data_IF_548423097222
#
_entry.id   IF_548423097222
#
_cell.length_a   1.000
_cell.length_b   1.000
_cell.length_c   1.000
_cell.angle_alpha   90.00
_cell.angle_beta   90.00
_cell.angle_gamma   90.00
#
_symmetry.space_group_name_H-M   'P 1'
#
loop_
_entity.id
_entity.type
_entity.pdbx_description
1 polymer ?
#
# COMPACT_ATOMS: atom_id res chain seq x y z
N UNK A 1 26.97 12.44 -20.82
CA UNK A 1 25.87 11.96 -20.43
C UNK A 1 25.90 10.90 -19.14
N UNK A 2 24.83 11.68 -18.26
CA UNK A 2 24.95 11.23 -16.68
C UNK A 2 23.79 10.38 -16.68
N UNK A 3 23.31 9.38 -15.96
CA UNK A 3 22.21 8.44 -15.33
C UNK A 3 22.81 8.16 -13.87
N UNK A 4 21.48 8.40 -12.80
CA UNK A 4 21.43 8.06 -12.02
C UNK A 4 21.02 6.35 -11.50
N UNK A 5 22.22 5.33 -11.66
CA UNK A 5 21.82 4.03 -12.10
C UNK A 5 21.32 3.74 -10.41
N UNK A 6 21.33 4.27 -9.58
CA UNK A 6 20.60 3.77 -7.96
C UNK A 6 20.25 5.06 -7.43
N UNK A 7 18.77 4.85 -6.79
CA UNK A 7 18.98 6.35 -6.42
C UNK A 7 17.56 5.70 -4.30
N UNK A 8 17.32 6.34 -3.64
CA UNK A 8 16.62 6.55 -2.84
C UNK A 8 15.22 6.58 -2.52
N UNK A 9 14.53 5.99 -2.24
CA UNK A 9 13.26 6.21 -2.36
C UNK A 9 13.01 7.90 -1.78
N UNK A 10 13.10 7.64 -0.63
CA UNK A 10 13.28 9.36 0.01
C UNK A 10 13.51 10.46 -0.59
N UNK A 11 14.43 10.56 -1.35
CA UNK A 11 14.87 11.52 -2.11
C UNK A 11 14.32 12.04 -3.78
N UNK A 12 13.28 11.33 -4.01
CA UNK A 12 12.11 11.29 -5.17
C UNK A 12 12.68 12.79 -6.18
N UNK A 13 11.92 13.57 -4.75
CA UNK A 13 11.88 14.95 -5.62
C UNK A 13 12.99 15.39 -6.11
N UNK A 14 14.63 15.19 -5.50
CA UNK A 14 15.68 15.83 -5.62
C UNK A 14 16.19 15.01 -6.74
N UNK A 15 15.97 14.05 -7.08
CA UNK A 15 16.48 13.34 -7.96
C UNK A 15 15.70 13.49 -9.56
N UNK A 16 14.51 13.56 -9.06
CA UNK A 16 13.83 13.50 -10.08
C UNK A 16 13.91 15.26 -10.85
N UNK A 17 14.39 16.34 -9.90
CA UNK A 17 14.65 18.20 -10.37
C UNK A 17 15.82 17.88 -10.78
N UNK A 18 17.04 16.92 -10.66
CA UNK A 18 18.16 17.09 -11.08
C UNK A 18 17.97 16.48 -12.73
N UNK A 19 17.31 15.80 -12.73
CA UNK A 19 16.93 15.23 -14.49
C UNK A 19 16.42 16.06 -14.96
N UNK A 20 15.64 17.03 -14.39
CA UNK A 20 14.47 18.40 -14.76
C UNK A 20 15.69 19.08 -15.47
N UNK A 21 16.21 19.75 -14.82
CA UNK A 21 17.49 21.03 -14.89
C UNK A 21 18.28 20.58 -15.73
N UNK A 22 18.81 19.45 -15.96
CA UNK A 22 20.42 19.21 -16.47
C UNK A 22 20.11 17.98 -17.69
N UNK A 23 20.01 18.80 -18.56
CA UNK A 23 19.71 18.08 -19.93
C UNK A 23 21.16 16.77 -20.16
N UNK A 24 21.84 17.05 -19.44
CA UNK A 24 23.10 15.83 -19.61
C UNK A 24 22.81 14.57 -18.56
N UNK A 25 21.72 14.80 -17.67
CA UNK A 25 21.02 14.14 -16.95
C UNK A 25 20.27 13.46 -17.65
N UNK A 26 20.26 11.82 -17.81
CA UNK A 26 19.17 11.25 -18.63
C UNK A 26 18.28 10.75 -18.01
N UNK A 27 18.48 10.17 -16.87
CA UNK A 27 17.07 9.52 -15.88
C UNK A 27 17.71 9.40 -14.17
N UNK A 28 16.93 8.86 -14.00
CA UNK A 28 16.99 7.89 -12.45
C UNK A 28 16.37 6.63 -12.11
N UNK A 29 16.63 5.33 -11.62
CA UNK A 29 16.41 3.89 -11.14
C UNK A 29 16.82 4.28 -9.59
N UNK A 30 15.56 4.36 -9.03
CA UNK A 30 14.57 4.01 -7.49
C UNK A 30 15.38 2.36 -7.36
N UNK A 31 15.72 2.39 -6.61
CA UNK A 31 15.99 1.53 -5.38
C UNK A 31 14.93 0.80 -4.38
N UNK A 32 13.99 0.28 -4.59
CA UNK A 32 13.50 -0.07 -5.56
C UNK A 32 12.12 -0.12 -6.35
N UNK A 33 11.88 -0.62 -7.50
CA UNK A 33 10.03 -0.32 -8.06
C UNK A 33 9.58 -1.29 -7.46
N UNK A 34 9.50 -2.59 -6.58
CA UNK A 34 8.95 -3.46 -5.93
C UNK A 34 9.32 -3.70 -4.88
N UNK A 35 9.22 -4.40 -3.94
CA UNK A 35 9.11 -5.32 -2.93
C UNK A 35 10.20 -6.40 -3.19
N UNK A 36 11.26 -6.49 -2.10
CA UNK A 36 11.92 -8.51 -2.79
C UNK A 36 11.94 -9.17 -1.98
N UNK A 37 12.51 -10.00 -2.17
CA UNK A 37 12.93 -11.45 -0.77
C UNK A 37 14.33 -11.20 -0.63
N UNK A 38 14.62 -11.66 0.65
CA UNK A 38 16.34 -11.71 0.56
C UNK A 38 16.41 -10.21 1.25
N UNK A 39 18.39 -9.69 1.44
CA UNK A 39 18.41 -8.84 1.65
C UNK A 39 17.68 -8.30 2.70
N UNK A 40 17.49 -8.99 3.55
CA UNK A 40 16.80 -9.00 5.07
C UNK A 40 16.46 -7.56 5.81
N UNK A 41 15.64 -6.55 5.63
CA UNK A 41 15.81 -5.28 6.41
C UNK A 41 16.15 -4.53 5.41
N UNK A 42 16.36 -4.24 4.86
CA UNK A 42 16.64 -3.25 3.69
C UNK A 42 15.23 -2.22 3.73
N UNK A 43 15.26 -1.18 3.79
CA UNK A 43 14.10 -0.22 3.75
C UNK A 43 13.36 -0.52 4.91
N UNK A 44 13.55 -0.77 5.95
CA UNK A 44 13.16 -0.85 7.35
C UNK A 44 12.89 0.29 8.20
N UNK A 45 11.79 0.64 8.49
CA UNK A 45 11.60 1.78 9.69
C UNK A 45 11.09 0.65 11.23
N UNK A 46 11.81 1.20 12.33
CA UNK A 46 11.92 0.38 13.34
C UNK A 46 11.14 1.60 14.29
N UNK A 47 11.34 1.15 15.68
CA UNK A 47 10.85 1.51 16.65
C UNK A 47 11.78 1.62 17.90
N UNK A 48 12.23 2.28 19.05
CA UNK A 48 13.21 3.05 19.16
C UNK A 48 13.38 1.64 20.59
N UNK A 49 12.44 0.77 20.71
CA UNK A 49 12.53 -0.32 21.46
C UNK A 49 12.73 -1.52 20.76
N UNK A 50 12.88 -1.47 18.79
CA UNK A 50 13.17 -2.87 18.57
C UNK A 50 14.94 -2.69 18.50
N UNK A 51 15.68 -3.98 17.33
CA UNK A 51 17.10 -3.82 17.35
C UNK A 51 17.01 -2.83 16.09
N UNK A 52 18.09 -1.87 15.73
CA UNK A 52 18.22 -0.72 15.52
C UNK A 52 19.02 -0.83 14.47
N UNK A 53 19.69 -0.06 13.87
CA UNK A 53 20.77 -0.13 12.84
C UNK A 53 20.13 -0.80 11.04
N UNK A 54 20.61 -0.78 10.70
CA UNK A 54 20.93 -1.36 9.12
C UNK A 54 21.03 -2.59 8.83
N UNK A 55 20.41 -3.33 7.79
CA UNK A 55 20.45 -4.92 7.51
C UNK A 55 21.81 -5.95 7.84
N UNK A 56 23.32 -4.65 7.56
CA UNK A 56 24.38 -5.22 7.37
C UNK A 56 25.39 -5.23 8.98
N UNK A 57 24.15 -4.51 9.86
CA UNK A 57 24.74 -4.11 11.20
C UNK A 57 24.30 -5.79 12.13
N UNK A 58 22.91 -6.36 11.77
CA UNK A 58 22.48 -6.84 12.82
C UNK A 58 21.90 -8.33 12.09
N UNK A 59 21.57 -9.46 13.23
CA UNK A 59 20.75 -10.41 12.94
C UNK A 59 18.97 -9.66 12.79
N UNK A 60 18.55 -9.89 11.72
CA UNK A 60 17.27 -8.97 11.63
C UNK A 60 15.94 -9.68 11.46
N UNK A 61 16.13 -11.28 11.86
CA UNK A 61 15.42 -12.03 11.74
C UNK A 61 13.82 -11.51 12.67
N UNK A 62 12.46 -11.62 12.01
CA UNK A 62 11.91 -11.91 10.85
C UNK A 62 11.59 -11.43 9.77
N UNK A 63 13.00 -10.50 9.27
CA UNK A 63 12.41 -9.63 8.27
C UNK A 63 13.09 -10.58 7.27
N UNK A 64 12.65 -10.73 6.26
CA UNK A 64 13.29 -11.47 5.23
C UNK A 64 12.82 -11.37 4.02
N UNK A 65 12.71 -10.01 3.38
CA UNK A 65 12.69 -9.74 2.68
C UNK A 65 13.57 -7.62 2.79
N UNK A 66 13.02 -7.20 1.90
CA UNK A 66 13.40 -5.45 1.17
C UNK A 66 12.06 -5.02 1.42
N UNK A 67 11.84 -3.82 2.03
CA UNK A 67 10.21 -3.37 2.59
C UNK A 67 11.00 -1.71 1.67
N UNK A 68 11.76 -1.45 0.30
CA UNK A 68 11.74 -0.59 -0.21
C UNK A 68 11.97 -0.12 -1.40
N UNK A 69 10.64 -0.72 -1.86
CA UNK A 69 10.22 -0.64 -2.91
C UNK A 69 9.07 0.63 -3.64
N UNK A 70 8.66 1.08 -4.28
CA UNK A 70 7.18 2.04 -4.49
C UNK A 70 6.36 1.06 -4.25
N UNK A 71 6.49 -0.13 -4.96
CA UNK A 71 5.10 -1.53 -4.89
C UNK A 71 5.59 -2.44 -3.55
N UNK A 72 4.83 -3.10 -3.35
CA UNK A 72 4.76 -3.82 -2.19
C UNK A 72 4.90 -5.09 -2.85
N UNK A 73 5.61 -6.50 -2.36
CA UNK A 73 5.60 -7.98 -2.76
C UNK A 73 3.92 -8.53 -3.24
N UNK A 74 3.07 -7.87 -2.92
CA UNK A 74 1.62 -8.19 -3.58
C UNK A 74 0.89 -7.21 -4.76
N UNK A 75 2.21 -6.59 -4.92
CA UNK A 75 1.89 -5.28 -6.09
C UNK A 75 0.74 -4.48 -5.84
N UNK A 76 0.59 -3.74 -4.61
CA UNK A 76 0.09 -2.83 -4.45
C UNK A 76 0.92 -1.60 -4.16
N UNK A 77 0.39 -0.86 -4.79
CA UNK A 77 1.51 0.97 -4.77
C UNK A 77 1.17 1.18 -3.51
N UNK A 78 2.37 1.70 -2.78
CA UNK A 78 2.89 2.65 -2.13
C UNK A 78 2.56 3.85 -1.49
N UNK A 79 2.71 4.73 -0.95
CA UNK A 79 1.79 6.40 -1.19
C UNK A 79 3.68 6.90 -1.46
N UNK A 80 4.85 6.19 -1.88
CA UNK A 80 5.94 7.16 -2.40
C UNK A 80 5.72 6.52 -3.60
N UNK A 81 5.28 5.55 -4.44
CA UNK A 81 4.64 5.37 -5.56
C UNK A 81 3.91 6.26 -6.28
N UNK A 82 2.81 6.85 -5.53
CA UNK A 82 1.77 7.88 -5.63
C UNK A 82 2.51 9.31 -5.93
N UNK A 83 3.50 9.40 -5.08
CA UNK A 83 4.38 10.76 -4.89
C UNK A 83 5.58 10.73 -6.27
N UNK A 84 5.68 9.42 -6.76
CA UNK A 84 7.10 9.57 -7.55
C UNK A 84 6.14 9.52 -9.11
N UNK A 85 4.85 8.70 -9.03
CA UNK A 85 4.04 8.73 -10.46
C UNK A 85 3.69 9.99 -10.82
N UNK A 86 3.11 11.15 -9.68
CA UNK A 86 2.90 12.53 -9.76
C UNK A 86 4.34 13.10 -10.29
N UNK A 87 5.61 12.78 -9.90
CA UNK A 87 6.72 13.80 -10.06
C UNK A 87 6.96 13.45 -11.89
N UNK A 88 6.84 12.26 -12.41
CA UNK A 88 6.85 11.84 -14.04
C UNK A 88 5.75 12.05 -14.64
N UNK A 89 4.36 11.94 -14.16
CA UNK A 89 3.50 11.86 -15.25
C UNK A 89 2.19 12.90 -14.70
N UNK A 90 1.35 12.84 -15.47
CA UNK A 90 -0.01 13.48 -14.83
C UNK A 90 -1.47 12.88 -14.77
N UNK A 91 -1.19 11.51 -15.14
CA UNK A 91 -2.63 10.80 -14.31
C UNK A 91 -2.83 10.76 -13.08
N UNK A 92 -2.26 11.31 -12.15
CA UNK A 92 -2.80 11.23 -11.04
C UNK A 92 -2.39 12.66 -10.45
N UNK A 93 -3.27 13.35 -9.38
CA UNK A 93 -3.04 14.84 -9.22
C UNK A 93 -2.89 15.12 -7.69
N UNK A 94 -4.11 14.24 -7.07
CA UNK A 94 -4.25 14.35 -5.54
C UNK A 94 -4.24 13.01 -4.60
N UNK A 95 -3.39 12.58 -3.59
CA UNK A 95 -3.39 11.86 -2.90
C UNK A 95 -3.06 12.04 -1.57
N UNK A 96 -3.57 11.26 -0.80
CA UNK A 96 -3.62 11.47 0.61
C UNK A 96 -3.22 9.66 1.19
N UNK A 97 -2.28 10.62 2.65
CA UNK A 97 -2.17 9.04 3.49
C UNK A 97 -2.07 10.05 4.48
N UNK A 98 -1.35 9.15 5.52
CA UNK A 98 -0.94 9.61 6.88
C UNK A 98 0.01 9.02 7.49
N UNK A 99 1.08 9.34 7.95
CA UNK A 99 2.21 8.87 8.67
C UNK A 99 2.23 7.98 9.97
N UNK A 100 2.38 7.33 9.98
CA UNK A 100 2.28 6.01 11.40
C UNK A 100 2.96 7.15 12.54
N UNK A 101 1.91 7.17 13.14
CA UNK A 101 2.42 7.98 14.92
C UNK A 101 2.87 6.78 15.53
N UNK A 102 4.06 7.45 16.20
CA UNK A 102 4.85 6.74 17.18
C UNK A 102 3.64 6.97 18.78
N UNK A 103 3.44 5.39 19.05
CA UNK A 103 3.17 5.25 20.69
C UNK A 103 4.42 5.97 21.37
N UNK A 104 3.74 6.85 22.38
CA UNK A 104 4.99 7.00 23.29
C UNK A 104 5.17 6.06 24.48
N UNK A 105 6.57 6.05 24.63
CA UNK A 105 7.64 6.85 24.64
C UNK A 105 8.30 6.07 23.22
N UNK A 106 7.69 5.67 22.85
CA UNK A 106 8.54 5.08 21.78
C UNK A 106 9.17 6.55 20.35
N UNK A 107 9.69 5.93 19.10
CA UNK A 107 10.37 7.00 18.37
C UNK A 107 10.30 6.17 17.08
N UNK A 108 9.63 6.20 15.45
CA UNK A 108 10.05 5.68 14.46
C UNK A 108 11.20 6.36 13.98
N UNK A 109 12.24 5.54 13.65
CA UNK A 109 13.40 5.32 13.02
C UNK A 109 13.52 4.61 11.61
N UNK A 110 14.27 5.41 10.60
CA UNK A 110 13.91 5.35 8.83
C UNK A 110 15.52 4.76 8.83
N UNK A 111 15.80 3.55 7.97
CA UNK A 111 16.97 3.04 7.93
C UNK A 111 17.18 3.85 6.23
N UNK A 112 18.21 3.51 5.64
CA UNK A 112 19.09 4.43 4.39
C UNK A 112 18.06 4.21 3.23
N UNK A 113 17.50 3.20 3.08
CA UNK A 113 16.38 2.96 1.68
C UNK A 113 14.86 3.64 2.27
N UNK A 114 14.50 3.48 3.77
CA UNK A 114 13.04 3.86 4.08
C UNK A 114 12.65 4.48 3.77
N UNK A 115 10.97 5.19 3.48
CA UNK A 115 10.57 6.16 3.71
C UNK A 115 9.75 5.91 4.63
N UNK A 116 9.04 7.36 5.76
CA UNK A 116 8.68 7.05 6.82
C UNK A 116 6.95 6.30 6.37
N UNK A 117 7.17 4.99 7.45
CA UNK A 117 5.51 4.68 7.56
C UNK A 117 4.39 5.21 7.06
N UNK A 118 3.88 4.99 6.08
CA UNK A 118 2.53 6.09 5.40
C UNK A 118 1.97 5.25 4.99
N UNK A 119 0.30 5.32 5.34
CA UNK A 119 -0.86 4.26 5.26
C UNK A 119 -1.88 5.23 4.71
N UNK A 120 -2.67 4.57 3.75
CA UNK A 120 -4.25 5.05 3.46
C UNK A 120 -4.99 4.98 4.44
N UNK A 121 -4.77 5.40 5.80
CA UNK A 121 -5.41 4.69 6.97
C UNK A 121 -5.99 6.32 7.83
N UNK A 122 -7.32 6.20 8.06
CA UNK A 122 -8.09 7.07 8.87
C UNK A 122 -8.22 6.39 10.50
N UNK A 123 -7.61 5.62 10.92
CA UNK A 123 -7.89 4.60 11.31
C UNK A 123 -6.78 4.37 12.87
N UNK A 124 -7.05 5.17 13.84
CA UNK A 124 -5.63 5.30 14.83
C UNK A 124 -6.06 5.69 16.22
N UNK A 125 -7.27 4.83 16.58
CA UNK A 125 -7.96 4.45 18.06
C UNK A 125 -6.54 5.04 19.01
N UNK A 126 -6.01 4.45 19.20
CA UNK A 126 -4.53 5.04 20.47
C UNK A 126 -4.38 6.33 20.61
N UNK A 127 -4.62 6.84 19.67
CA UNK A 127 -4.40 8.81 19.61
C UNK A 127 -5.24 9.31 19.27
N UNK A 128 -6.58 9.06 19.89
CA UNK A 128 -7.52 9.93 20.09
C UNK A 128 -7.56 11.06 20.79
N UNK A 129 -7.59 12.21 19.57
CA UNK A 129 -7.53 13.41 20.54
C UNK A 129 -5.75 14.20 20.24
N UNK A 130 -4.91 12.93 19.84
CA UNK A 130 -3.39 13.31 19.81
C UNK A 130 -3.67 13.54 18.53
N UNK A 131 -2.60 14.26 18.12
CA UNK A 131 -2.22 15.10 16.52
C UNK A 131 -1.25 13.37 15.97
N UNK A 132 -2.16 13.58 14.72
CA UNK A 132 -1.67 12.49 13.71
C UNK A 132 -1.27 13.58 12.30
N UNK A 133 0.16 13.12 11.66
CA UNK A 133 0.34 14.12 10.71
C UNK A 133 0.00 13.13 9.17
N UNK A 134 -0.86 14.03 8.74
CA UNK A 134 -1.76 13.82 7.21
C UNK A 134 -0.78 14.07 6.65
N UNK A 135 -0.35 13.58 5.63
CA UNK A 135 0.38 13.71 4.25
C UNK A 135 -0.78 13.88 2.95
N UNK A 136 -0.13 14.91 2.01
CA UNK A 136 -1.00 14.90 0.71
C UNK A 136 0.41 15.38 -0.35
N UNK A 137 0.21 14.68 -1.44
CA UNK A 137 0.91 14.56 -2.37
C UNK A 137 -0.05 15.60 -3.63
N UNK A 138 0.25 16.26 -4.18
CA UNK A 138 -1.31 17.39 -5.21
C UNK A 138 -0.15 17.81 -6.06
N UNK A 139 -0.54 17.99 -7.41
CA UNK A 139 0.01 18.92 -8.89
C UNK A 139 -1.11 20.25 -8.68
N UNK A 140 -2.22 20.36 -7.82
CA UNK A 140 -2.28 21.83 -7.72
C UNK A 140 -1.78 22.89 -6.68
N UNK A 141 -1.75 23.94 -7.06
CA UNK A 141 -1.41 25.09 -6.34
C UNK A 141 -1.29 24.95 -4.89
N UNK A 142 -2.54 24.49 -4.58
CA UNK A 142 -2.75 24.09 -2.74
C UNK A 142 -3.77 23.25 -2.95
N UNK A 143 -3.76 23.08 -1.36
CA UNK A 143 -5.00 22.21 -0.82
C UNK A 143 -5.29 22.04 -0.09
N UNK A 144 -6.70 22.02 0.76
CA UNK A 144 -7.66 22.39 2.19
C UNK A 144 -7.69 20.97 2.61
N UNK A 145 -7.44 20.87 3.59
CA UNK A 145 -7.60 19.52 4.45
C UNK A 145 -8.95 19.82 5.32
N UNK A 146 -10.31 18.74 5.27
CA UNK A 146 -11.03 18.76 6.33
C UNK A 146 -11.14 17.31 6.95
N UNK A 147 -11.91 17.27 8.33
CA UNK A 147 -11.81 16.85 9.23
C UNK A 147 -13.77 16.79 9.78
N UNK A 148 -14.63 15.74 9.02
CA UNK A 148 -15.82 15.72 9.60
C UNK A 148 -16.41 16.98 9.02
N UNK A 149 -16.18 17.62 7.53
CA UNK A 149 -16.37 18.68 6.64
C UNK A 149 -16.02 20.28 7.45
N UNK A 150 -15.21 20.04 8.98
CA UNK A 150 -14.73 21.45 8.99
C UNK A 150 -12.95 21.32 8.41
N UNK A 151 -13.00 22.73 8.08
CA UNK A 151 -11.80 23.09 7.55
C UNK A 151 -10.52 23.09 8.72
N UNK A 152 -9.19 22.38 8.41
CA UNK A 152 -8.06 22.27 9.08
C UNK A 152 -7.41 23.39 8.58
N UNK A 153 -7.19 23.21 7.09
CA UNK A 153 -6.45 24.59 6.96
C UNK A 153 -5.97 24.55 5.16
N UNK A 154 -5.34 25.16 4.47
CA UNK A 154 -4.78 25.38 3.76
C UNK A 154 -3.65 25.37 3.24
N UNK A 155 -2.99 25.06 2.54
CA UNK A 155 -1.16 24.81 2.13
C UNK A 155 -0.94 24.88 1.21
N UNK A 156 0.24 25.31 0.77
CA UNK A 156 0.95 25.37 -1.11
C UNK A 156 1.38 24.22 -0.78
N UNK A 157 1.04 23.95 -2.45
CA UNK A 157 1.89 22.14 -2.81
C UNK A 157 2.58 22.74 -3.79
N UNK A 158 3.43 23.20 -4.46
CA UNK A 158 4.21 23.91 -5.38
C UNK A 158 5.46 23.12 -5.39
N UNK A 159 6.48 23.69 -6.46
CA UNK A 159 7.69 23.15 -6.71
C UNK A 159 8.64 22.99 -5.13
N UNK A 160 8.13 24.33 -4.62
CA UNK A 160 8.97 24.88 -3.48
C UNK A 160 8.46 23.74 -2.17
N UNK A 161 7.03 23.25 -2.43
CA UNK A 161 7.35 22.26 -1.34
C UNK A 161 7.27 21.11 -1.57
N UNK A 162 7.82 20.83 -3.18
CA UNK A 162 7.84 19.59 -3.49
C UNK A 162 6.56 18.60 -3.33
N UNK A 163 5.70 19.67 -3.87
CA UNK A 163 4.89 18.96 -4.32
C UNK A 163 3.21 18.17 -3.30
N UNK A 164 4.46 18.06 -1.78
CA UNK A 164 3.91 18.15 -0.90
C UNK A 164 3.01 18.84 0.09
N UNK A 165 2.06 18.64 1.11
CA UNK A 165 1.72 19.36 2.33
C UNK A 165 1.30 18.59 3.77
N UNK A 166 2.16 18.71 4.58
CA UNK A 166 1.91 17.58 5.58
C UNK A 166 1.02 18.73 6.66
N UNK A 167 -0.26 18.38 7.40
CA UNK A 167 -0.94 18.91 8.63
C UNK A 167 -0.72 18.01 9.67
N UNK A 168 -0.92 18.30 10.94
CA UNK A 168 -0.98 18.02 12.20
C UNK A 168 -2.48 17.53 12.26
N UNK A 169 -3.59 17.12 12.62
CA UNK A 169 -4.68 16.50 12.75
C UNK A 169 -5.13 15.78 14.08
N UNK A 170 -5.69 16.63 15.10
CA UNK A 170 -6.37 15.73 16.07
C UNK A 170 -7.05 15.05 15.64
N UNK A 171 -6.54 13.81 16.12
CA UNK A 171 -7.26 12.47 15.00
C UNK A 171 -8.56 12.32 16.36
N UNK A 172 -9.97 12.10 15.14
CA UNK A 172 -10.76 12.08 15.74
C UNK A 172 -11.67 10.54 14.67
N UNK A 173 -12.72 9.59 14.95
CA UNK A 173 -13.23 8.95 14.13
C UNK A 173 -14.22 10.00 13.14
N UNK A 174 -13.79 9.75 11.87
CA UNK A 174 -15.12 9.78 10.66
C UNK A 174 -14.14 9.85 9.34
N UNK A 175 -14.82 11.49 8.84
CA UNK A 175 -14.29 11.43 7.14
C UNK A 175 -12.91 12.87 7.27
N UNK A 176 -11.74 12.00 6.77
CA UNK A 176 -10.82 12.94 6.49
C UNK A 176 -10.80 13.25 4.70
N UNK A 177 -10.56 14.85 4.16
CA UNK A 177 -11.42 15.03 2.89
C UNK A 177 -10.21 16.18 2.32
N UNK A 178 -9.28 15.36 1.50
CA UNK A 178 -8.28 16.64 0.59
C UNK A 178 -8.75 16.82 -0.35
N UNK A 179 -9.27 18.09 -0.88
CA UNK A 179 -9.32 18.83 -1.74
C UNK A 179 -8.10 19.90 -2.29
N UNK A 180 -8.00 19.22 -4.08
CA UNK A 180 -7.06 20.55 -4.85
C UNK A 180 -7.69 21.65 -4.79
N UNK A 181 -6.77 22.39 -4.79
CA UNK A 181 -7.09 23.99 -4.78
C UNK A 181 -6.75 24.52 -5.80
N UNK A 182 -7.41 25.46 -7.28
CA UNK A 182 -6.79 26.07 -8.36
C UNK A 182 -7.61 27.50 -8.28
N UNK A 183 -7.08 28.65 -8.49
CA UNK A 183 -7.86 29.65 -8.81
C UNK A 183 -8.56 30.29 -7.45
N UNK A 184 -8.25 30.03 -6.64
CA UNK A 184 -9.79 29.36 -5.42
C UNK A 184 -9.90 28.82 -5.17
N UNK A 185 -10.57 27.96 -6.30
CA UNK A 185 -11.32 27.04 -6.42
C UNK A 185 -11.16 25.15 -5.93
N UNK A 186 -12.31 24.67 -5.72
CA UNK A 186 -12.33 23.39 -4.93
C UNK A 186 -12.41 22.46 -6.25
N UNK A 187 -11.48 21.46 -6.65
CA UNK A 187 -11.47 21.08 -8.07
C UNK A 187 -11.74 19.45 -7.40
N UNK A 188 -10.62 18.70 -7.65
CA UNK A 188 -10.99 17.25 -6.74
C UNK A 188 -10.81 16.91 -5.53
N UNK A 189 -11.45 15.65 -5.27
CA UNK A 189 -10.56 15.38 -3.84
C UNK A 189 -10.67 14.07 -3.35
N UNK A 190 -9.71 13.71 -2.59
CA UNK A 190 -9.72 12.23 -2.03
C UNK A 190 -9.81 12.37 -0.07
N UNK A 191 -10.61 11.10 -0.40
CA UNK A 191 -11.21 10.55 0.97
C UNK A 191 -10.40 9.56 1.82
N UNK A 192 -10.23 9.62 2.94
CA UNK A 192 -9.82 8.48 4.04
C UNK A 192 -11.02 8.76 4.73
N UNK A 193 -11.60 7.27 5.25
CA UNK A 193 -12.45 7.25 6.65
C UNK A 193 -12.11 6.06 7.80
N UNK A 194 -12.74 6.61 8.44
CA UNK A 194 -12.28 5.86 9.45
C UNK A 194 -13.48 4.02 9.45
N UNK A 195 -13.18 3.18 9.36
CA UNK A 195 -13.62 2.35 9.33
C UNK A 195 -14.32 1.38 10.72
N UNK A 196 -15.09 1.21 11.30
CA UNK A 196 -15.68 -0.06 12.16
C UNK A 196 -15.21 -1.38 11.90
N UNK A 197 -15.61 -2.14 13.17
CA UNK A 197 -14.89 -3.74 13.55
C UNK A 197 -15.08 -4.35 12.09
N UNK A 198 -14.00 -4.76 12.39
CA UNK A 198 -13.97 -5.85 11.24
C UNK A 198 -15.02 -7.21 11.18
N UNK A 199 -15.90 -7.32 9.76
CA UNK A 199 -17.05 -7.87 9.64
C UNK A 199 -17.04 -8.72 8.56
N UNK A 200 -16.68 -8.32 7.60
CA UNK A 200 -16.84 -8.82 5.70
C UNK A 200 -14.82 -9.25 5.33
N UNK A 201 -15.43 -10.54 4.12
CA UNK A 201 -14.05 -10.53 3.57
C UNK A 201 -14.33 -10.07 2.18
N UNK A 202 -13.90 -9.06 1.49
CA UNK A 202 -14.18 -8.57 0.18
C UNK A 202 -13.06 -9.36 -0.76
N UNK A 203 -13.41 -10.10 -2.05
CA UNK A 203 -12.52 -10.68 -3.07
C UNK A 203 -12.66 -10.19 -3.95
N UNK A 204 -11.46 -9.38 -5.06
CA UNK A 204 -10.94 -9.09 -5.90
C UNK A 204 -10.43 -9.68 -7.02
N UNK A 205 -10.76 -10.24 -7.87
CA UNK A 205 -9.80 -10.58 -8.88
C UNK A 205 -9.40 -9.72 -10.00
N UNK A 206 -8.15 -9.52 -10.87
CA UNK A 206 -7.40 -8.81 -11.86
C UNK A 206 -8.67 -9.25 -12.75
N UNK A 207 -8.40 -10.71 -12.59
CA UNK A 207 -9.76 -11.26 -14.10
C UNK A 207 -10.64 -12.54 -13.65
N UNK A 208 -11.44 -12.70 -13.83
CA UNK A 208 -12.48 -13.75 -13.78
C UNK A 208 -12.32 -14.44 -14.81
N UNK A 209 -11.65 -14.34 -16.02
CA UNK A 209 -11.74 -15.01 -16.89
C UNK A 209 -9.78 -15.97 -17.48
N UNK A 210 -9.97 -16.62 -17.41
CA UNK A 210 -8.33 -17.39 -17.42
C UNK A 210 -8.36 -18.66 -18.56
N UNK A 211 -7.36 -19.02 -19.36
CA UNK A 211 -7.04 -19.68 -19.84
C UNK A 211 -6.61 -21.11 -19.45
N UNK A 212 -7.44 -22.33 -19.61
CA UNK A 212 -7.48 -23.54 -19.11
C UNK A 212 -5.68 -24.13 -19.97
N UNK A 213 -4.24 -23.28 -19.71
CA UNK A 213 -3.61 -23.71 -20.34
C UNK A 213 -2.14 -24.33 -19.18
N UNK A 214 -2.54 -24.71 -18.10
CA UNK A 214 -2.13 -24.94 -17.05
C UNK A 214 -0.72 -23.80 -16.42
N UNK A 215 -0.59 -22.40 -16.88
CA UNK A 215 0.04 -21.35 -16.69
C UNK A 215 -0.61 -20.38 -16.47
N UNK A 216 -1.76 -19.69 -16.91
CA UNK A 216 -2.49 -18.44 -16.46
C UNK A 216 -2.91 -19.13 -14.96
N UNK A 217 -2.77 -17.05 -14.58
CA UNK A 217 -3.02 -16.89 -12.96
C UNK A 217 -4.49 -15.74 -12.98
N UNK A 218 -5.36 -15.89 -12.43
CA UNK A 218 -6.04 -14.84 -11.43
C UNK A 218 -5.32 -14.15 -10.32
N UNK A 219 -4.72 -13.79 -9.81
CA UNK A 219 -4.51 -12.83 -8.87
C UNK A 219 -5.82 -11.86 -7.79
N UNK A 220 -5.97 -12.67 -6.83
CA UNK A 220 -7.55 -12.26 -5.86
C UNK A 220 -7.00 -11.31 -4.53
N UNK A 221 -6.95 -9.99 -4.62
CA UNK A 221 -7.39 -8.96 -3.55
C UNK A 221 -7.69 -9.38 -2.41
N UNK A 222 -7.63 -9.60 -1.51
CA UNK A 222 -8.84 -10.42 -0.26
C UNK A 222 -8.61 -9.01 0.76
N UNK A 223 -9.79 -7.96 0.91
CA UNK A 223 -9.88 -6.78 1.53
C UNK A 223 -10.62 -7.22 2.75
N UNK A 224 -10.26 -7.06 4.03
CA UNK A 224 -10.91 -6.55 5.29
C UNK A 224 -12.18 -6.20 5.50
N UNK A 225 -13.35 -6.03 5.35
CA UNK A 225 -13.94 -4.55 5.61
C UNK A 225 -14.90 -4.53 7.30
N UNK A 226 -15.23 -3.10 6.59
CA UNK A 226 -16.49 -3.30 7.94
C UNK A 226 -17.60 -4.09 7.15
N UNK A 227 -18.36 -3.59 8.47
CA UNK A 227 -19.85 -4.27 7.60
C UNK A 227 -21.01 -3.06 6.47
N UNK A 228 -20.00 -1.79 6.50
CA UNK A 228 -20.34 -0.74 5.81
C UNK A 228 -19.60 -0.81 4.12
N UNK A 229 -18.70 -1.93 4.29
CA UNK A 229 -18.13 -1.88 3.12
C UNK A 229 -16.17 -1.50 3.04
N UNK A 230 -16.22 -0.82 4.26
CA UNK A 230 -14.99 0.50 4.14
C UNK A 230 -14.01 -0.65 4.58
N UNK A 231 -12.41 -0.37 4.23
CA UNK A 231 -11.44 -1.37 4.71
C UNK A 231 -10.94 -1.09 5.97
N UNK A 232 -11.08 -1.90 6.74
CA UNK A 232 -10.12 -2.10 7.79
C UNK A 232 -8.71 -2.34 7.97
N UNK A 233 -8.06 -1.10 7.80
CA UNK A 233 -6.40 -0.98 8.04
C UNK A 233 -5.94 -1.61 9.02
N UNK A 234 -6.72 -2.18 10.07
CA UNK A 234 -6.31 -2.26 11.38
C UNK A 234 -6.02 -3.98 11.57
N UNK A 235 -6.88 -4.08 10.48
CA UNK A 235 -7.36 -6.26 10.69
C UNK A 235 -6.16 -7.07 10.50
N UNK A 236 -5.93 -8.05 11.31
CA UNK A 236 -5.10 -8.87 11.24
C UNK A 236 -5.45 -10.19 10.88
N UNK A 237 -6.54 -10.26 10.56
CA UNK A 237 -7.64 -11.54 10.69
C UNK A 237 -6.87 -12.92 9.60
N UNK A 238 -6.50 -14.14 10.09
CA UNK A 238 -6.02 -15.46 9.66
C UNK A 238 -7.06 -16.01 8.69
N UNK A 239 -6.80 -15.55 7.73
CA UNK A 239 -7.80 -16.44 6.07
C UNK A 239 -7.43 -17.99 5.79
N UNK A 240 -8.76 -18.26 5.70
CA UNK A 240 -8.53 -19.89 5.27
C UNK A 240 -8.76 -19.86 3.71
N UNK A 241 -8.40 -20.53 2.68
CA UNK A 241 -8.80 -20.52 1.59
C UNK A 241 -9.01 -21.82 1.15
N UNK A 242 -10.22 -22.21 0.72
CA UNK A 242 -10.69 -23.62 0.24
C UNK A 242 -10.97 -23.36 -1.40
N UNK A 243 -10.31 -24.33 -2.57
CA UNK A 243 -10.58 -24.16 -3.39
C UNK A 243 -11.00 -25.29 -4.17
N UNK A 244 -12.36 -25.30 -4.77
CA UNK A 244 -12.74 -26.38 -5.79
C UNK A 244 -12.90 -25.62 -7.80
N UNK A 245 -12.95 -27.22 -8.25
CA UNK A 245 -13.01 -27.08 -9.82
C UNK A 245 -11.68 -27.20 -10.12
N UNK A 246 -11.42 -26.73 -11.66
CA UNK A 246 -10.03 -27.22 -12.38
C UNK A 246 -8.79 -26.06 -12.06
N UNK A 247 -8.46 -25.94 -10.86
CA UNK A 247 -7.58 -24.56 -10.40
C UNK A 247 -6.84 -24.74 -9.15
N UNK A 248 -5.68 -24.61 -8.65
CA UNK A 248 -4.69 -24.33 -7.70
C UNK A 248 -4.26 -23.49 -7.25
N UNK A 249 -4.22 -22.97 -6.08
CA UNK A 249 -3.48 -21.61 -4.92
C UNK A 249 -2.11 -21.89 -5.80
N UNK A 250 -1.36 -21.34 -6.33
CA UNK A 250 -0.24 -20.91 -6.83
C UNK A 250 0.99 -20.43 -5.57
N UNK A 251 -0.28 -19.51 -4.75
CA UNK A 251 0.68 -18.54 -3.69
C UNK A 251 -0.61 -17.85 -2.84
N UNK A 252 -0.18 -17.66 -1.51
CA UNK A 252 -0.85 -16.86 -0.33
C UNK A 252 0.29 -15.90 -0.09
N UNK A 253 0.28 -14.56 0.08
CA UNK A 253 1.17 -13.85 0.58
C UNK A 253 0.09 -12.31 1.26
N UNK A 254 0.82 -11.59 2.03
CA UNK A 254 0.73 -10.42 2.16
C UNK A 254 1.60 -9.25 2.12
N UNK A 255 1.84 -7.85 2.75
CA UNK A 255 3.05 -7.31 2.75
C UNK A 255 3.61 -6.80 3.81
N UNK A 256 3.27 -8.18 4.93
CA UNK A 256 4.41 -8.06 6.22
C UNK A 256 5.34 -8.70 5.86
N UNK A 257 7.07 -7.73 5.75
CA UNK A 257 8.04 -8.64 5.35
C UNK A 257 8.30 -9.29 6.53
N UNK A 258 8.19 -9.58 7.86
CA UNK A 258 8.15 -10.30 8.94
C UNK A 258 7.28 -11.52 9.19
N UNK A 259 6.01 -11.66 7.99
CA UNK A 259 5.63 -12.79 8.22
C UNK A 259 5.98 -13.87 7.75
N UNK A 260 6.36 -14.51 8.63
CA UNK A 260 7.12 -16.32 8.44
C UNK A 260 6.51 -17.30 8.14
N UNK A 261 5.31 -16.96 7.62
CA UNK A 261 3.91 -18.29 6.69
C UNK A 261 4.41 -18.38 5.69
N UNK A 262 4.72 -19.69 5.26
CA UNK A 262 5.05 -20.01 3.59
C UNK A 262 4.15 -19.63 2.83
N UNK A 263 4.73 -19.10 1.51
CA UNK A 263 4.59 -18.27 0.33
C UNK A 263 3.29 -19.26 -0.17
N UNK A 264 3.53 -20.90 -0.57
CA UNK A 264 2.91 -22.07 -0.42
C UNK A 264 2.04 -22.48 0.45
N UNK A 265 0.59 -22.09 0.84
CA UNK A 265 -0.33 -22.66 1.37
C UNK A 265 -1.82 -21.82 1.08
N UNK A 266 -2.84 -22.25 2.28
CA UNK A 266 -4.19 -22.60 2.25
C UNK A 266 -4.81 -21.46 3.38
N UNK A 267 -3.67 -20.46 3.95
CA UNK A 267 -3.82 -19.89 4.72
C UNK A 267 -3.02 -18.75 4.46
N UNK A 268 -3.59 -17.42 5.19
CA UNK A 268 -2.47 -16.21 4.99
C UNK A 268 -3.21 -15.15 6.18
N UNK A 269 -2.64 -14.51 7.41
CA UNK A 269 -2.69 -13.02 7.78
C UNK A 269 -3.05 -12.11 6.47
N UNK A 270 -4.04 -11.27 7.27
CA UNK A 270 -4.21 -10.13 6.52
C UNK A 270 -3.34 -9.16 7.20
N UNK A 271 -2.52 -8.34 6.33
CA UNK A 271 -1.56 -7.25 6.93
C UNK A 271 -2.42 -6.04 6.22
N UNK A 272 -2.42 -5.17 6.86
CA UNK A 272 -2.94 -3.90 6.53
C UNK A 272 -4.44 -3.52 6.51
N UNK A 273 -5.18 -4.76 6.82
CA UNK A 273 -7.12 -4.95 6.30
C UNK A 273 -6.81 -6.15 5.58
N UNK A 274 -5.47 -6.35 4.12
CA UNK A 274 -4.99 -6.86 2.91
C UNK A 274 -4.25 -8.20 3.11
N UNK A 275 -4.58 -9.12 2.04
CA UNK A 275 -3.60 -10.04 1.83
C UNK A 275 -4.24 -10.29 0.45
N UNK A 276 -3.04 -11.43 -0.49
CA UNK A 276 -3.43 -11.95 -1.69
C UNK A 276 -3.45 -12.97 -1.76
N UNK A 277 -4.51 -14.29 -2.79
CA UNK A 277 -4.04 -15.39 -3.12
C UNK A 277 -3.82 -15.20 -4.34
N UNK A 278 -3.40 -16.09 -5.58
CA UNK A 278 -3.19 -16.47 -6.70
C UNK A 278 -3.54 -17.85 -7.16
N UNK A 279 -4.54 -17.46 -8.01
CA UNK A 279 -5.18 -18.58 -8.62
C UNK A 279 -4.76 -18.94 -10.06
N UNK A 280 -4.32 -20.29 -10.30
CA UNK A 280 -3.61 -20.98 -11.29
C UNK A 280 -4.64 -21.86 -11.74
N UNK A 281 -4.83 -21.88 -13.77
CA UNK A 281 -5.23 -22.54 -14.49
C UNK A 281 -4.92 -24.35 -14.21
N UNK A 282 -5.58 -25.02 -14.02
CA UNK A 282 -5.35 -26.48 -15.24
C UNK A 282 -5.34 -26.00 -16.44
N UNK A 283 -5.16 -27.49 -16.87
CA UNK A 283 -5.85 -27.91 -18.05
C UNK A 283 -6.70 -27.99 -18.55
N UNK A 284 -7.90 -28.12 -17.28
CA UNK A 284 -9.23 -28.18 -17.78
C UNK A 284 -9.80 -27.00 -17.43
N UNK A 285 -11.24 -27.33 -18.53
CA UNK A 285 -12.05 -25.56 -18.85
C UNK A 285 -12.93 -26.19 -17.46
N UNK A 286 -13.53 -24.84 -17.06
CA UNK A 286 -14.79 -25.04 -15.75
C UNK A 286 -14.53 -23.73 -14.79
N UNK A 287 -15.61 -24.05 -14.10
CA UNK A 287 -15.59 -22.81 -13.15
C UNK A 287 -14.60 -23.19 -11.72
N UNK A 288 -13.82 -22.35 -11.19
CA UNK A 288 -12.43 -22.61 -10.29
C UNK A 288 -13.93 -21.42 -8.78
N UNK A 289 -14.01 -21.98 -8.15
CA UNK A 289 -14.82 -21.45 -6.88
C UNK A 289 -13.59 -21.41 -5.49
N UNK A 290 -13.36 -19.79 -5.51
CA UNK A 290 -12.36 -19.88 -4.29
C UNK A 290 -13.61 -19.46 -3.34
N UNK A 291 -12.92 -20.56 -2.28
CA UNK A 291 -13.61 -19.78 -0.60
C UNK A 291 -13.26 -19.12 0.38
N UNK A 292 -13.13 -18.62 0.66
CA UNK A 292 -12.36 -17.35 1.94
C UNK A 292 -13.33 -17.44 3.16
N UNK A 293 -12.77 -18.03 4.21
CA UNK A 293 -13.70 -17.61 5.55
C UNK A 293 -12.17 -17.48 6.45
N UNK A 294 -12.95 -16.96 7.65
CA UNK A 294 -11.98 -16.30 9.07
C UNK A 294 -12.90 -15.92 10.23
N UNK A 295 -11.92 -16.57 11.21
CA UNK A 295 -13.18 -16.57 12.63
C UNK A 295 -13.63 -14.87 12.90
N UNK A 296 -15.03 -15.52 12.92
CA UNK A 296 -15.86 -13.63 13.27
C UNK A 296 -15.99 -12.80 11.80
N UNK A 297 -15.33 -13.35 10.64
CA UNK A 297 -15.96 -12.80 9.33
C UNK A 297 -17.10 -13.47 8.97
N UNK A 298 -18.03 -12.41 7.97
CA UNK A 298 -18.49 -13.54 7.20
C UNK A 298 -18.01 -14.15 5.60
N UNK A 299 -18.48 -15.43 5.72
CA UNK A 299 -17.84 -16.16 4.62
C UNK A 299 -17.63 -15.33 2.98
N UNK A 300 -16.87 -15.31 2.46
CA UNK A 300 -16.80 -14.79 1.03
C UNK A 300 -16.57 -15.59 -0.12
N UNK A 301 -16.65 -15.82 -1.06
CA UNK A 301 -16.97 -16.62 -2.28
C UNK A 301 -16.70 -15.87 -3.48
N UNK A 302 -16.13 -16.57 -4.61
CA UNK A 302 -15.77 -15.47 -5.91
C UNK A 302 -15.83 -17.14 -6.65
N UNK A 303 -15.84 -16.80 -7.89
CA UNK A 303 -16.00 -17.88 -9.34
C UNK A 303 -15.14 -17.10 -10.04
N UNK A 304 -14.14 -18.05 -10.84
CA UNK A 304 -13.10 -17.64 -11.77
C UNK A 304 -13.35 -18.68 -13.21
N UNK A 305 -13.38 -18.42 -14.20
CA UNK A 305 -14.13 -18.86 -15.45
C UNK A 305 -12.59 -19.54 -15.95
N UNK A 306 -12.47 -21.20 -16.19
CA UNK A 306 -11.32 -21.96 -17.11
C UNK A 306 -11.50 -22.20 -18.51
N UNK A 307 -11.54 -21.33 -19.51
CA UNK A 307 -11.91 -21.41 -20.31
C UNK A 307 -10.77 -21.86 -21.89
N UNK A 308 -11.17 -22.64 -22.69
CA UNK A 308 -10.63 -22.91 -23.89
C UNK A 308 -10.18 -22.35 -25.15
N UNK A 309 -9.14 -21.67 -25.15
CA UNK A 309 -8.61 -21.28 -26.51
C UNK A 309 -8.30 -21.98 -27.74
N UNK A 310 -9.15 -22.08 -28.55
CA UNK A 310 -9.65 -22.38 -29.93
C UNK A 310 -8.47 -22.51 -30.14
N UNK A 311 -7.50 -23.17 -31.10
CA UNK A 311 -6.18 -23.31 -32.01
C UNK A 311 -6.81 -22.43 -32.93
#
# INVERSE_FOLDING_TARGET
MIVQTESYPKDAFANWKLVQNHNYVIGDFVWTAVDYLGESGIGRWYYSGDVPGEHWEHDLFPWHGAYCGDIDITGWRKPISHYRSMLYNNTEKLYMAVREPAPDPLEIKTTWWAVWPTWESWNWPAFAGQDVQVEIYSKYPKVRLYLNDKLIGEKPTTDEQEYKATFKVPYSPGKLKAVGVENGKEMESTILQTSGDAAKIKLIADRKEITANGQDLSYVTIEITDKDNILQPNAANLLHFKIEGPGAIAGVANADMKDTDPYVGNTRKAWHGRALVVIKSTHETGDIKLTVSSSGLSEATLNINAFSVDK
#
